data_IF_406462489990
#
_entry.id   IF_406462489990
#
_cell.length_a   1.000
_cell.length_b   1.000
_cell.length_c   1.000
_cell.angle_alpha   90.00
_cell.angle_beta   90.00
_cell.angle_gamma   90.00
#
_symmetry.space_group_name_H-M   'P 1'
#
loop_
_entity.id
_entity.type
_entity.pdbx_description
1 polymer ?
#
# COMPACT_ATOMS: atom_id res chain seq x y z
N UNK A 1 -18.24 -8.11 15.21
CA UNK A 1 -18.52 -7.12 14.52
C UNK A 1 -17.58 -7.36 12.84
N UNK A 2 -17.92 -7.14 11.47
CA UNK A 2 -17.41 -7.10 10.73
C UNK A 2 -15.83 -6.70 10.50
N UNK A 3 -15.93 -5.49 10.66
CA UNK A 3 -14.80 -4.05 11.02
C UNK A 3 -13.36 -5.13 12.31
N UNK A 4 -13.97 -5.54 13.02
CA UNK A 4 -13.30 -5.79 14.29
C UNK A 4 -12.38 -7.55 13.46
N UNK A 5 -13.07 -8.05 12.60
CA UNK A 5 -12.95 -9.68 12.09
C UNK A 5 -11.72 -9.23 11.02
N UNK A 6 -12.19 -7.94 10.38
CA UNK A 6 -11.28 -7.35 9.02
C UNK A 6 -10.15 -6.55 9.97
N UNK A 7 -9.56 -6.23 10.93
CA UNK A 7 -8.78 -5.80 11.88
C UNK A 7 -7.79 -7.22 12.30
N UNK A 8 -8.09 -8.34 12.89
CA UNK A 8 -7.69 -9.12 12.85
C UNK A 8 -7.03 -9.97 11.59
N UNK A 9 -7.67 -9.81 10.27
CA UNK A 9 -7.16 -10.73 8.94
C UNK A 9 -6.24 -9.88 8.83
N UNK A 10 -6.04 -8.07 8.85
CA UNK A 10 -4.94 -7.62 8.13
C UNK A 10 -3.90 -7.71 9.74
N UNK A 11 -4.04 -8.14 10.64
CA UNK A 11 -2.60 -8.69 11.96
C UNK A 11 -2.30 -9.97 11.34
N UNK A 12 -3.31 -11.10 10.77
CA UNK A 12 -2.68 -11.95 10.33
C UNK A 12 -2.23 -11.71 8.72
N UNK A 13 -2.60 -11.09 8.07
CA UNK A 13 -2.30 -11.15 6.79
C UNK A 13 -0.77 -10.27 7.10
N UNK A 14 -0.46 -9.32 8.06
CA UNK A 14 0.51 -8.91 8.19
C UNK A 14 1.95 -9.29 8.74
N UNK A 15 1.40 -10.43 9.53
CA UNK A 15 2.29 -11.17 10.13
C UNK A 15 2.85 -12.20 9.13
N UNK A 16 2.46 -12.46 7.91
CA UNK A 16 2.46 -13.09 6.76
C UNK A 16 3.28 -12.31 5.52
N UNK A 17 3.43 -11.54 5.87
CA UNK A 17 3.72 -10.37 5.09
C UNK A 17 2.96 -9.83 3.80
N UNK A 18 1.99 -10.21 3.67
CA UNK A 18 1.08 -10.37 2.29
C UNK A 18 0.90 -9.02 2.01
N UNK A 19 0.58 -7.99 3.24
CA UNK A 19 0.27 -6.77 3.61
C UNK A 19 1.04 -5.58 4.30
N UNK A 20 0.74 -4.21 3.71
CA UNK A 20 1.70 -3.00 4.60
C UNK A 20 1.47 -2.90 5.84
N UNK A 21 2.74 -2.71 6.39
CA UNK A 21 2.32 -2.21 8.14
C UNK A 21 2.18 -0.90 7.82
N UNK A 22 1.55 -0.09 8.69
CA UNK A 22 1.34 1.39 8.87
C UNK A 22 2.43 2.17 9.20
N UNK A 23 2.11 3.39 7.93
CA UNK A 23 2.76 4.29 7.51
C UNK A 23 3.92 3.72 6.22
N UNK A 24 3.39 2.49 5.47
CA UNK A 24 3.75 1.56 4.39
C UNK A 24 2.32 1.36 3.61
N UNK A 25 3.08 1.57 2.19
CA UNK A 25 2.23 1.20 1.23
C UNK A 25 3.15 0.13 0.11
N UNK A 26 2.40 -0.50 -1.07
CA UNK A 26 2.59 -0.98 -2.31
C UNK A 26 2.93 0.11 -3.59
N UNK A 27 3.26 0.37 -4.43
CA UNK A 27 3.77 1.59 -5.59
C UNK A 27 4.42 0.42 -6.66
N UNK A 28 3.95 1.25 -7.37
CA UNK A 28 5.25 0.76 -8.93
C UNK A 28 5.98 1.95 -8.93
N UNK A 29 7.10 0.88 -9.22
CA UNK A 29 8.78 1.76 -9.02
C UNK A 29 9.26 1.75 -10.34
N UNK A 30 9.38 2.76 -11.08
CA UNK A 30 10.18 2.19 -12.74
C UNK A 30 11.73 2.35 -12.61
N UNK A 31 12.06 3.43 -11.64
CA UNK A 31 13.78 3.38 -11.73
C UNK A 31 14.12 3.68 -10.04
N UNK A 32 15.33 2.93 -10.79
CA UNK A 32 16.21 3.41 -8.94
C UNK A 32 17.56 4.79 -9.34
N UNK A 33 17.42 5.55 -8.65
CA UNK A 33 18.11 6.77 -8.29
C UNK A 33 19.88 5.93 -7.91
N UNK A 34 20.55 5.56 -8.17
CA UNK A 34 21.44 4.52 -7.59
C UNK A 34 22.71 5.68 -6.86
N UNK A 35 22.71 5.98 -5.61
CA UNK A 35 24.05 7.05 -5.27
C UNK A 35 25.20 6.71 -4.69
N UNK A 36 26.39 7.23 -5.11
CA UNK A 36 27.46 7.81 -4.29
C UNK A 36 27.24 7.94 -2.66
N UNK A 37 28.01 7.80 -1.66
CA UNK A 37 28.05 8.07 -0.05
C UNK A 37 27.68 9.55 -0.05
N UNK A 38 28.88 10.61 -1.46
CA UNK A 38 29.10 11.87 -1.43
C UNK A 38 27.69 12.32 -1.70
N UNK A 39 26.25 11.65 -2.25
CA UNK A 39 25.12 12.45 -3.16
C UNK A 39 25.09 12.62 -3.88
N UNK A 40 26.22 11.92 -5.02
CA UNK A 40 26.58 11.90 -6.27
C UNK A 40 25.67 10.82 -6.89
N UNK A 41 25.41 11.01 -8.14
CA UNK A 41 24.50 9.97 -8.92
C UNK A 41 25.41 9.20 -9.60
N UNK A 42 25.34 8.39 -9.45
CA UNK A 42 26.09 6.65 -9.88
C UNK A 42 25.95 6.41 -10.95
N UNK A 43 24.54 5.89 -11.17
CA UNK A 43 23.75 5.70 -12.19
C UNK A 43 22.44 5.72 -12.09
N UNK A 44 21.42 5.51 -13.20
CA UNK A 44 20.21 5.46 -13.05
C UNK A 44 19.83 4.01 -13.86
N UNK A 45 19.07 3.05 -12.36
CA UNK A 45 18.30 1.81 -13.00
C UNK A 45 17.00 1.74 -13.34
N UNK A 46 17.02 0.80 -14.78
CA UNK A 46 15.29 0.45 -14.99
C UNK A 46 15.32 -0.63 -14.05
N UNK A 47 14.40 -0.55 -13.45
CA UNK A 47 13.84 -1.47 -12.55
C UNK A 47 12.39 -2.26 -12.99
N UNK A 48 11.83 -1.58 -14.55
CA UNK A 48 10.58 -2.14 -14.99
C UNK A 48 11.05 -3.77 -15.42
N UNK A 49 10.18 -4.84 -15.74
CA UNK A 49 10.17 -6.11 -16.43
C UNK A 49 9.25 -7.05 -16.61
N UNK A 50 9.91 -7.39 -17.52
CA UNK A 50 9.14 -7.63 -18.81
C UNK A 50 7.78 -8.77 -18.11
N UNK A 51 7.02 -8.34 -18.80
CA UNK A 51 6.13 -9.14 -18.42
C UNK A 51 4.82 -9.71 -19.70
N UNK A 52 4.61 -10.93 -19.96
CA UNK A 52 3.77 -11.92 -21.30
C UNK A 52 2.15 -11.13 -20.70
N UNK A 53 1.74 -10.45 -21.92
CA UNK A 53 0.42 -9.95 -21.98
C UNK A 53 -0.49 -10.70 -22.94
N UNK A 54 -0.95 -11.87 -23.17
CA UNK A 54 -1.52 -12.05 -24.31
C UNK A 54 -0.08 -12.63 -25.14
N UNK A 55 -0.09 -12.38 -26.28
CA UNK A 55 1.18 -12.50 -27.71
C UNK A 55 2.00 -11.37 -27.66
N UNK A 56 1.97 -10.31 -26.68
CA UNK A 56 2.86 -9.41 -26.59
C UNK A 56 3.81 -9.16 -25.18
N UNK A 57 5.16 -8.77 -25.38
CA UNK A 57 5.77 -8.11 -24.38
C UNK A 57 5.88 -7.18 -23.48
N UNK A 58 5.33 -6.72 -22.27
CA UNK A 58 5.58 -5.68 -21.82
C UNK A 58 6.26 -5.11 -20.75
N UNK A 59 6.81 -3.98 -20.48
CA UNK A 59 7.70 -3.26 -19.62
C UNK A 59 6.59 -3.17 -18.84
N UNK A 60 6.74 -3.60 -17.24
CA UNK A 60 5.70 -3.18 -16.41
C UNK A 60 6.73 -3.01 -14.86
N UNK A 61 6.22 -1.67 -14.41
CA UNK A 61 7.25 -1.12 -13.41
C UNK A 61 7.01 -2.09 -11.94
N UNK A 62 8.46 -2.53 -11.30
CA UNK A 62 8.03 -3.37 -10.67
C UNK A 62 7.48 -2.75 -9.27
N UNK A 63 6.75 -3.61 -8.72
CA UNK A 63 5.94 -3.51 -7.19
C UNK A 63 7.02 -3.29 -6.09
N UNK A 64 7.39 -2.49 -4.99
CA UNK A 64 7.62 -2.25 -4.32
C UNK A 64 7.09 -1.77 -2.78
N UNK A 65 7.27 -1.84 -1.60
CA UNK A 65 7.06 -1.65 -0.38
C UNK A 65 8.00 -0.38 -0.21
N UNK A 66 7.04 1.16 -0.18
CA UNK A 66 7.66 2.51 0.27
C UNK A 66 7.15 2.83 1.30
N UNK A 67 7.41 3.90 1.99
CA UNK A 67 7.12 4.38 2.93
C UNK A 67 4.91 5.45 2.24
N UNK A 68 4.63 5.67 3.05
CA UNK A 68 3.26 5.61 2.53
C UNK A 68 2.99 7.16 2.21
N UNK A 69 2.64 6.67 0.60
CA UNK A 69 2.81 7.96 -0.08
C UNK A 69 1.19 8.73 0.36
N UNK A 70 1.39 9.60 -0.03
CA UNK A 70 0.59 10.98 -0.36
C UNK A 70 -0.48 11.11 -1.14
N UNK A 71 -1.77 11.01 -1.06
CA UNK A 71 -2.83 11.21 -2.12
C UNK A 71 -3.00 12.68 -2.35
N UNK A 72 -2.51 12.87 -3.61
CA UNK A 72 -2.67 14.64 -4.00
C UNK A 72 -3.96 15.30 -4.70
N UNK A 73 -4.49 15.79 -4.48
CA UNK A 73 -5.70 16.52 -5.31
C UNK A 73 -5.59 17.76 -5.82
N UNK A 74 -4.71 18.32 -5.12
CA UNK A 74 -4.52 19.77 -5.34
C UNK A 74 -2.90 20.22 -4.68
N UNK A 75 -1.82 21.11 -5.51
CA UNK A 75 -1.19 21.61 -4.34
C UNK A 75 0.13 20.61 -4.40
N UNK A 76 1.23 20.97 -3.46
CA UNK A 76 2.50 20.68 -3.62
C UNK A 76 2.68 19.86 -2.28
N UNK A 77 2.92 18.16 -2.60
CA UNK A 77 2.87 17.54 -1.13
C UNK A 77 4.14 16.64 -1.42
N UNK A 78 5.10 16.24 -1.15
CA UNK A 78 6.20 15.30 -1.37
C UNK A 78 5.86 14.01 -0.42
N UNK A 79 6.44 12.93 -1.30
CA UNK A 79 6.59 11.71 -0.65
C UNK A 79 7.65 11.80 -0.26
N UNK A 80 7.87 10.42 0.90
CA UNK A 80 9.64 9.90 1.21
C UNK A 80 9.81 8.84 0.35
N UNK A 81 11.11 8.92 0.10
CA UNK A 81 12.03 8.07 -0.80
C UNK A 81 11.55 7.51 -1.77
N UNK A 82 10.53 7.94 -1.91
CA UNK A 82 9.56 7.29 -3.63
C UNK A 82 8.48 8.54 -3.91
N UNK A 83 9.29 9.06 -5.31
CA UNK A 83 8.05 9.73 -5.92
C UNK A 83 8.39 10.30 -7.53
N UNK A 84 8.05 10.38 -7.96
CA UNK A 84 8.53 10.58 -9.23
C UNK A 84 9.48 12.00 -10.11
N UNK A 85 9.68 12.27 -11.15
CA UNK A 85 11.05 12.87 -11.06
C UNK A 85 10.86 14.58 -10.65
N UNK A 86 9.79 15.16 -10.84
CA UNK A 86 9.41 16.43 -10.18
C UNK A 86 9.68 16.56 -9.05
N UNK A 87 9.84 15.61 -8.15
CA UNK A 87 9.59 15.52 -6.80
C UNK A 87 11.15 15.36 -6.25
N UNK A 88 11.86 14.09 -6.82
CA UNK A 88 13.01 13.83 -6.70
C UNK A 88 14.29 14.61 -7.02
N UNK A 89 14.21 14.92 -8.75
CA UNK A 89 15.01 15.42 -9.48
C UNK A 89 14.64 16.79 -10.09
N UNK A 90 13.61 17.43 -9.36
CA UNK A 90 13.29 18.84 -9.83
C UNK A 90 13.04 19.02 -11.33
N UNK A 91 12.77 17.81 -12.46
CA UNK A 91 12.84 18.26 -13.65
C UNK A 91 11.37 17.12 -14.19
N UNK A 92 11.21 17.38 -15.53
CA UNK A 92 10.31 16.30 -16.53
C UNK A 92 10.73 16.66 -17.36
N UNK A 93 10.34 16.49 -18.57
CA UNK A 93 10.63 16.09 -20.28
C UNK A 93 11.27 17.73 -20.51
N UNK A 94 10.74 18.77 -20.17
CA UNK A 94 11.64 19.52 -20.77
C UNK A 94 12.11 20.42 -19.89
N UNK A 95 12.72 20.07 -18.63
CA UNK A 95 13.40 20.36 -17.69
C UNK A 95 13.16 20.78 -16.37
N UNK A 96 12.99 21.61 -16.05
CA UNK A 96 13.21 22.49 -14.57
C UNK A 96 12.22 23.75 -15.31
N UNK A 97 11.30 23.79 -13.83
CA UNK A 97 10.15 25.49 -14.19
C UNK A 97 10.01 25.59 -12.28
N UNK A 98 9.37 26.40 -12.66
CA UNK A 98 9.18 27.04 -11.54
C UNK A 98 8.59 26.31 -10.09
N UNK A 99 7.28 25.60 -10.82
CA UNK A 99 5.98 24.74 -10.02
C UNK A 99 7.01 23.00 -9.60
N UNK A 100 8.04 23.11 -10.88
CA UNK A 100 8.83 21.45 -10.23
C UNK A 100 9.86 22.02 -9.20
N UNK A 101 10.49 23.15 -9.30
CA UNK A 101 11.70 23.46 -8.02
C UNK A 101 10.64 23.19 -7.34
N UNK A 102 9.49 24.00 -6.66
CA UNK A 102 8.89 24.08 -5.33
C UNK A 102 8.50 23.08 -5.45
N UNK A 103 8.30 21.73 -6.06
CA UNK A 103 8.07 20.59 -6.23
C UNK A 103 9.48 19.61 -5.05
N UNK A 104 10.24 20.26 -6.05
CA UNK A 104 11.99 19.56 -5.67
C UNK A 104 12.18 20.07 -3.82
N UNK A 105 11.70 21.42 -3.69
CA UNK A 105 12.37 21.85 -3.11
C UNK A 105 11.47 21.82 -1.55
N UNK A 106 9.88 20.89 -1.94
CA UNK A 106 9.38 20.42 -0.80
C UNK A 106 10.06 18.60 -0.50
N UNK A 107 10.53 18.40 -1.45
CA UNK A 107 11.20 16.88 -1.40
C UNK A 107 12.29 17.08 -0.40
N UNK A 108 13.11 18.31 -0.75
CA UNK A 108 14.50 18.29 -0.25
C UNK A 108 13.90 18.25 1.17
N UNK A 109 13.29 19.49 1.74
CA UNK A 109 13.00 20.00 3.00
C UNK A 109 12.74 18.46 3.97
N UNK A 110 11.88 17.78 3.50
CA UNK A 110 10.89 16.71 4.00
C UNK A 110 12.17 15.59 3.95
N UNK A 111 13.06 15.59 3.22
CA UNK A 111 14.12 14.24 3.60
C UNK A 111 14.82 14.73 4.42
N UNK A 112 15.37 15.82 4.59
CA UNK A 112 16.24 16.27 5.55
C UNK A 112 15.62 16.41 6.71
N UNK A 113 14.56 16.79 7.12
CA UNK A 113 13.90 17.05 8.31
C UNK A 113 13.55 15.27 8.60
N UNK A 114 13.16 14.58 7.47
CA UNK A 114 13.10 13.30 8.38
C UNK A 114 14.09 12.44 8.91
N UNK A 115 15.04 12.48 7.89
CA UNK A 115 16.28 12.04 8.30
C UNK A 115 17.43 12.84 9.04
N UNK A 116 16.84 13.84 9.73
CA UNK A 116 17.77 14.73 10.76
C UNK A 116 18.38 13.39 12.02
N UNK A 117 19.55 13.63 11.83
CA UNK A 117 20.17 12.75 13.40
C UNK A 117 20.27 11.60 12.98
N UNK A 118 20.03 10.87 11.68
CA UNK A 118 20.61 10.23 10.99
C UNK A 118 21.92 9.15 10.53
N UNK A 119 22.33 8.24 11.12
CA UNK A 119 24.29 8.41 11.10
C UNK A 119 24.62 7.57 9.95
N UNK A 120 23.30 6.92 9.92
CA UNK A 120 23.44 5.40 8.27
C UNK A 120 24.15 5.92 7.30
N UNK A 121 25.16 4.99 6.66
CA UNK A 121 25.87 5.59 5.26
C UNK A 121 24.43 5.62 3.64
N UNK A 122 23.29 5.25 4.28
CA UNK A 122 22.44 5.28 3.62
C UNK A 122 22.02 6.46 3.17
N UNK A 123 20.85 6.83 4.45
CA UNK A 123 20.67 8.09 5.10
C UNK A 123 21.40 8.97 4.69
N UNK A 124 22.82 9.35 4.83
CA UNK A 124 23.58 10.20 4.80
C UNK A 124 23.80 10.21 3.09
N UNK A 125 23.84 9.33 2.08
CA UNK A 125 24.16 9.67 0.34
C UNK A 125 22.75 10.34 0.12
N UNK A 126 20.97 9.80 0.76
CA UNK A 126 19.98 10.53 0.35
C UNK A 126 20.57 12.50 1.08
N UNK A 127 20.67 12.51 2.20
CA UNK A 127 20.70 13.89 2.33
C UNK A 127 21.83 14.85 1.74
N UNK A 128 23.15 14.09 1.60
CA UNK A 128 23.96 14.86 0.66
C UNK A 128 23.87 15.00 -0.80
N UNK A 129 22.80 13.86 -1.58
CA UNK A 129 22.13 13.96 -2.61
C UNK A 129 20.97 15.47 -2.61
N UNK A 130 20.37 15.35 -1.56
CA UNK A 130 19.02 17.00 -1.57
C UNK A 130 20.17 18.35 -1.28
N UNK A 131 21.44 18.26 -0.85
CA UNK A 131 22.09 19.29 -0.57
C UNK A 131 22.71 19.44 -1.66
N UNK A 132 23.75 18.61 -2.16
CA UNK A 132 24.49 19.33 -3.53
C UNK A 132 23.82 19.08 -4.94
N UNK A 133 22.70 18.51 -4.81
CA UNK A 133 21.68 18.78 -6.74
C UNK A 133 21.26 19.50 -7.00
N UNK A 134 21.72 19.89 -8.12
CA UNK A 134 21.20 21.36 -8.78
C UNK A 134 20.62 20.97 -10.06
N UNK A 135 18.65 20.90 -9.45
CA UNK A 135 17.94 20.46 -10.70
C UNK A 135 18.23 21.08 -12.25
N UNK A 136 18.62 22.61 -12.61
CA UNK A 136 18.76 23.55 -13.58
C UNK A 136 20.48 22.83 -14.24
N UNK A 137 21.03 21.67 -13.98
CA UNK A 137 21.65 21.29 -14.54
C UNK A 137 21.89 19.36 -14.24
N UNK A 138 20.52 19.20 -14.57
CA UNK A 138 19.92 17.81 -14.92
C UNK A 138 20.24 17.42 -16.05
N UNK A 139 19.94 18.31 -17.14
CA UNK A 139 20.49 18.33 -18.65
C UNK A 139 22.03 18.02 -19.13
N UNK A 140 22.55 18.49 -18.15
CA UNK A 140 24.51 18.16 -17.80
C UNK A 140 24.74 17.15 -17.75
N UNK A 141 23.73 16.09 -16.58
CA UNK A 141 23.89 15.02 -16.15
C UNK A 141 24.43 14.13 -17.07
N UNK A 142 25.21 13.32 -16.91
CA UNK A 142 25.66 12.00 -18.05
C UNK A 142 25.03 10.71 -17.35
N UNK A 143 24.57 10.67 -16.69
CA UNK A 143 24.05 9.86 -15.81
C UNK A 143 22.73 9.54 -15.84
N UNK A 144 21.62 10.67 -15.55
CA UNK A 144 20.52 10.62 -16.53
C UNK A 144 20.68 10.89 -18.06
N UNK A 145 21.35 10.74 -18.78
CA UNK A 145 20.91 11.28 -20.58
C UNK A 145 20.25 9.90 -21.01
N UNK A 146 20.59 8.66 -20.92
CA UNK A 146 20.30 7.62 -21.48
C UNK A 146 18.88 6.97 -20.83
N UNK A 147 18.48 7.64 -19.60
CA UNK A 147 17.11 7.62 -19.09
C UNK A 147 16.32 8.62 -19.06
N UNK A 148 16.54 9.66 -19.46
CA UNK A 148 16.02 11.02 -19.61
C UNK A 148 14.34 10.59 -20.00
N UNK A 149 13.91 10.06 -21.11
CA UNK A 149 12.13 9.95 -21.50
C UNK A 149 11.85 8.90 -20.50
N UNK A 150 12.05 7.58 -19.80
CA UNK A 150 11.79 6.99 -19.04
C UNK A 150 11.53 8.10 -17.96
N UNK A 151 11.96 8.17 -16.87
CA UNK A 151 12.09 8.80 -15.90
C UNK A 151 11.31 10.20 -15.66
N UNK A 152 11.50 10.77 -16.78
CA UNK A 152 10.41 12.20 -17.03
C UNK A 152 8.66 11.61 -17.15
N UNK A 153 8.68 10.60 -17.81
CA UNK A 153 7.54 10.05 -17.71
C UNK A 153 6.20 10.06 -17.24
N UNK A 154 6.68 10.70 -15.72
CA UNK A 154 6.15 10.44 -14.83
C UNK A 154 6.04 9.14 -14.24
N UNK A 155 6.80 7.84 -14.27
CA UNK A 155 6.60 6.77 -13.01
C UNK A 155 7.49 7.26 -11.63
N UNK A 156 7.28 6.71 -10.75
CA UNK A 156 8.29 6.18 -9.46
C UNK A 156 9.68 5.74 -9.28
N UNK A 157 10.35 6.80 -8.87
CA UNK A 157 11.76 6.58 -8.61
C UNK A 157 11.91 6.67 -6.72
N UNK A 158 13.06 5.76 -6.68
CA UNK A 158 13.54 5.22 -5.34
C UNK A 158 14.59 5.56 -5.37
N UNK A 159 15.46 5.40 -4.18
CA UNK A 159 17.24 6.05 -3.80
C UNK A 159 17.32 4.33 -3.39
N UNK A 160 18.76 4.35 -4.19
CA UNK A 160 19.43 2.76 -3.76
C UNK A 160 20.74 2.94 -3.70
N UNK A 161 21.77 1.97 -2.89
CA UNK A 161 23.23 2.23 -3.07
C UNK A 161 23.33 0.51 -3.04
N UNK A 162 24.59 0.29 -3.73
CA UNK A 162 25.17 -1.07 -3.86
C UNK A 162 24.33 -2.22 -4.02
N UNK A 163 23.06 -2.28 -4.77
CA UNK A 163 22.11 -2.95 -4.31
C UNK A 163 21.17 -2.74 -3.49
N UNK A 164 21.16 -1.95 -2.50
CA UNK A 164 20.00 -1.80 -1.12
C UNK A 164 19.51 -0.35 -1.36
N UNK A 165 18.00 -0.87 -1.46
CA UNK A 165 16.91 0.19 -1.26
C UNK A 165 17.24 1.53 -0.05
N UNK A 166 16.50 2.42 -0.38
CA UNK A 166 17.26 3.22 0.57
C UNK A 166 15.51 3.08 2.16
N UNK A 167 14.37 2.71 0.80
CA UNK A 167 13.60 1.85 2.41
C UNK A 167 13.93 0.73 3.00
N UNK A 168 14.55 0.41 2.26
CA UNK A 168 14.82 -1.10 3.37
C UNK A 168 15.93 -0.91 4.41
N UNK A 169 16.76 0.12 4.27
CA UNK A 169 17.49 0.21 5.70
C UNK A 169 16.99 0.21 7.05
N UNK A 170 17.55 -0.20 8.21
CA UNK A 170 16.50 0.15 9.30
C UNK A 170 16.53 0.87 10.21
N UNK A 171 17.36 2.00 9.69
CA UNK A 171 17.73 3.22 10.50
C UNK A 171 16.95 3.84 10.25
N UNK A 172 16.51 4.69 8.38
CA UNK A 172 15.55 4.96 7.87
C UNK A 172 14.31 4.73 8.29
N UNK A 173 13.86 3.36 8.39
CA UNK A 173 12.93 2.57 8.13
C UNK A 173 12.21 3.04 9.82
N UNK A 174 13.33 3.06 11.19
CA UNK A 174 13.26 3.99 12.21
C UNK A 174 12.53 4.83 12.55
N UNK A 175 13.19 5.80 11.87
CA UNK A 175 13.12 7.18 11.66
C UNK A 175 12.04 7.98 11.05
N UNK A 176 11.75 6.98 10.06
CA UNK A 176 10.13 6.83 9.31
C UNK A 176 9.03 7.10 9.91
N UNK A 177 8.90 5.69 10.65
CA UNK A 177 7.82 4.91 11.70
C UNK A 177 7.96 5.91 12.66
N UNK A 178 8.74 6.62 13.46
CA UNK A 178 8.53 7.47 14.55
C UNK A 178 7.93 9.06 14.09
N UNK A 179 8.45 9.61 12.63
CA UNK A 179 7.77 10.82 12.15
C UNK A 179 6.45 10.52 12.26
N UNK A 180 5.69 8.92 11.97
CA UNK A 180 4.16 9.24 11.68
C UNK A 180 3.77 9.33 13.10
N UNK A 181 4.79 9.01 14.02
CA UNK A 181 3.97 9.02 15.35
C UNK A 181 3.55 10.87 16.22
N UNK A 182 4.44 12.04 14.99
CA UNK A 182 4.36 13.15 15.48
C UNK A 182 3.48 14.02 15.04
N UNK A 183 2.52 13.30 14.29
CA UNK A 183 1.32 14.45 13.61
C UNK A 183 0.30 15.01 14.33
N UNK A 184 0.46 16.65 14.48
CA UNK A 184 -0.64 17.23 14.77
C UNK A 184 -1.86 16.71 15.99
N UNK A 185 -2.13 17.96 16.74
CA UNK A 185 -3.34 18.19 17.92
C UNK A 185 -4.86 17.10 16.78
N UNK A 186 -4.23 15.85 17.45
CA UNK A 186 -5.30 15.01 16.85
C UNK A 186 -6.27 14.45 17.90
N UNK A 187 -7.88 14.62 17.14
CA UNK A 187 -8.88 13.98 17.92
C UNK A 187 -8.78 12.64 18.81
N UNK A 188 -8.56 12.91 19.86
CA UNK A 188 -8.40 11.71 20.43
C UNK A 188 -9.65 10.64 20.70
N UNK A 189 -10.09 9.43 21.28
CA UNK A 189 -11.38 8.92 21.41
C UNK A 189 -11.59 7.38 21.88
N UNK A 190 -12.38 6.74 21.96
CA UNK A 190 -12.59 5.54 22.43
C UNK A 190 -12.99 4.87 20.64
N UNK A 191 -12.29 4.28 20.10
CA UNK A 191 -12.26 3.17 19.12
C UNK A 191 -13.37 2.74 19.01
N UNK A 192 -14.46 3.10 17.91
CA UNK A 192 -16.03 2.08 17.70
C UNK A 192 -15.99 0.75 17.73
N UNK A 193 -14.30 0.34 16.95
CA UNK A 193 -13.67 -1.39 16.32
C UNK A 193 -13.38 -1.61 17.64
N UNK A 194 -11.92 -1.09 18.30
CA UNK A 194 -11.17 -1.75 19.09
C UNK A 194 -11.28 -2.08 20.40
N UNK A 195 -12.04 -0.83 21.00
CA UNK A 195 -12.64 -0.26 22.54
C UNK A 195 -11.00 0.43 22.77
N UNK A 196 -10.20 0.57 21.74
CA UNK A 196 -8.58 1.18 22.49
C UNK A 196 -9.43 2.83 22.46
N UNK A 197 -8.41 3.83 23.38
CA UNK A 197 -8.37 4.77 23.45
C UNK A 197 -7.11 5.25 22.46
N UNK A 198 -7.80 6.55 21.56
CA UNK A 198 -6.27 6.62 20.82
C UNK A 198 -6.89 7.86 19.68
N UNK A 199 -5.84 8.31 19.03
CA UNK A 199 -6.23 8.89 17.53
C UNK A 199 -6.97 8.32 16.70
N UNK A 200 -8.40 9.45 16.82
CA UNK A 200 -9.61 8.78 15.21
C UNK A 200 -9.30 9.57 14.22
N UNK A 201 -9.73 8.42 13.55
CA UNK A 201 -9.16 8.79 11.87
C UNK A 201 -10.10 9.51 11.02
N UNK A 202 -10.17 10.59 11.04
CA UNK A 202 -11.54 11.91 10.49
C UNK A 202 -12.02 11.23 9.00
N UNK A 203 -11.03 11.14 7.85
CA UNK A 203 -11.07 10.31 6.69
C UNK A 203 -10.90 9.31 6.81
N UNK A 204 -11.56 7.86 6.00
CA UNK A 204 -11.44 6.66 5.94
C UNK A 204 -11.07 6.39 4.27
N UNK A 205 -9.99 5.93 4.04
CA UNK A 205 -9.52 5.15 2.83
C UNK A 205 -10.50 4.56 1.75
N UNK A 206 -10.24 4.73 0.70
CA UNK A 206 -11.22 4.07 -0.57
C UNK A 206 -10.48 2.53 -0.06
N UNK A 207 -11.69 2.03 -0.24
CA UNK A 207 -11.62 0.97 -0.74
C UNK A 207 -12.39 0.25 -2.21
N UNK A 208 -11.58 -0.27 -2.57
CA UNK A 208 -10.67 -0.32 -4.16
C UNK A 208 -11.68 -1.97 -4.60
N UNK A 209 -11.76 -1.79 -5.59
CA UNK A 209 -12.62 -3.01 -6.43
C UNK A 209 -13.87 -3.49 -6.57
N UNK A 210 -14.67 -2.35 -5.99
CA UNK A 210 -16.25 -2.62 -5.61
C UNK A 210 -17.29 -1.80 -7.08
N UNK A 211 -17.87 -3.08 -7.63
CA UNK A 211 -18.96 -3.17 -8.82
C UNK A 211 -19.20 -1.51 -8.32
N UNK A 212 -19.20 -0.68 -9.67
CA UNK A 212 -20.45 0.35 -9.59
C UNK A 212 -19.48 1.59 -9.12
N UNK A 213 -18.71 1.40 -7.76
CA UNK A 213 -18.03 2.86 -7.20
C UNK A 213 -17.09 3.61 -8.40
N UNK A 214 -16.88 4.68 -7.75
CA UNK A 214 -16.35 5.73 -8.58
C UNK A 214 -14.82 5.01 -8.75
N UNK A 215 -13.98 5.58 -9.71
CA UNK A 215 -12.65 4.67 -10.01
C UNK A 215 -11.60 5.61 -8.97
N UNK A 216 -12.46 6.43 -8.11
CA UNK A 216 -11.33 6.96 -6.69
C UNK A 216 -11.22 5.80 -5.46
N UNK A 217 -12.42 5.18 -5.74
CA UNK A 217 -13.30 3.59 -4.89
C UNK A 217 -13.96 3.98 -4.33
N UNK A 218 -15.00 2.96 -3.26
CA UNK A 218 -16.20 3.56 -2.48
C UNK A 218 -15.14 3.96 -1.04
N UNK A 219 -16.28 4.60 -0.11
CA UNK A 219 -16.26 5.07 1.21
C UNK A 219 -17.55 3.80 2.16
N UNK A 220 -16.57 3.01 3.18
CA UNK A 220 -16.79 1.95 3.97
C UNK A 220 -17.87 3.25 4.97
N UNK A 221 -17.34 4.03 5.82
CA UNK A 221 -17.13 5.24 6.68
C UNK A 221 -17.29 6.31 6.30
N UNK A 222 -18.22 7.05 5.99
CA UNK A 222 -18.24 8.42 5.34
C UNK A 222 -19.19 9.14 5.66
N UNK A 223 -19.14 10.62 6.19
CA UNK A 223 -19.96 11.74 6.54
C UNK A 223 -19.20 12.64 6.00
N UNK A 224 -19.91 13.16 4.02
CA UNK A 224 -19.26 13.84 3.19
C UNK A 224 -20.40 14.93 3.24
N UNK A 225 -21.20 15.09 3.98
CA UNK A 225 -21.83 16.79 3.95
C UNK A 225 -22.55 17.02 5.19
N UNK A 226 -22.49 18.39 5.76
CA UNK A 226 -22.92 18.75 6.75
C UNK A 226 -24.44 18.13 7.74
N UNK A 227 -25.32 17.73 6.43
CA UNK A 227 -26.69 16.69 6.84
C UNK A 227 -26.55 15.89 7.69
N UNK A 228 -25.45 14.55 7.75
CA UNK A 228 -25.13 13.74 7.93
C UNK A 228 -24.29 13.88 9.15
N UNK A 229 -24.10 14.97 10.06
CA UNK A 229 -22.74 15.43 11.61
C UNK A 229 -24.10 15.77 12.48
N UNK A 230 -23.48 15.56 13.76
CA UNK A 230 -24.51 15.22 14.77
C UNK A 230 -23.34 15.97 15.97
N UNK A 231 -23.96 16.48 16.59
CA UNK A 231 -23.73 16.85 17.90
C UNK A 231 -22.27 17.30 17.89
N UNK A 232 -21.95 18.65 16.75
CA UNK A 232 -21.19 19.33 16.24
C UNK A 232 -19.65 19.04 15.93
N UNK A 233 -19.83 17.33 15.33
CA UNK A 233 -18.93 16.36 15.04
C UNK A 233 -18.89 16.54 13.49
N UNK A 234 -17.51 16.93 13.14
CA UNK A 234 -17.13 16.52 11.42
C UNK A 234 -16.72 15.22 11.15
N UNK A 235 -16.80 15.24 9.77
CA UNK A 235 -16.87 13.85 9.09
C UNK A 235 -16.85 12.51 10.03
N UNK A 236 -16.20 11.93 9.84
CA UNK A 236 -16.20 10.22 10.57
C UNK A 236 -15.92 10.47 11.99
N UNK A 237 -15.59 11.88 12.70
CA UNK A 237 -15.75 11.67 14.13
C UNK A 237 -17.25 11.43 14.36
N UNK A 238 -17.75 11.41 13.52
CA UNK A 238 -19.88 11.09 13.96
C UNK A 238 -19.24 9.45 14.31
N UNK A 239 -18.86 8.61 13.79
CA UNK A 239 -18.08 7.21 14.05
C UNK A 239 -16.97 6.94 14.57
N UNK A 240 -16.62 7.22 15.82
CA UNK A 240 -14.97 7.00 15.92
C UNK A 240 -14.38 5.96 16.01
N UNK A 241 -13.86 5.85 14.80
CA UNK A 241 -12.77 4.97 14.25
C UNK A 241 -11.71 5.24 14.96
N UNK A 242 -10.75 4.23 15.66
CA UNK A 242 -9.29 4.81 15.75
C UNK A 242 -8.28 4.46 14.25
N UNK A 243 -7.53 5.37 14.16
CA UNK A 243 -6.24 5.47 12.56
C UNK A 243 -5.89 3.88 12.25
N UNK A 244 -5.59 3.34 13.23
CA UNK A 244 -5.22 1.84 13.53
C UNK A 244 -5.98 0.97 12.52
N UNK A 245 -7.43 1.37 13.41
CA UNK A 245 -8.60 0.26 13.18
C UNK A 245 -9.04 0.63 11.50
N UNK A 246 -9.52 1.79 11.08
CA UNK A 246 -9.10 2.50 9.59
C UNK A 246 -8.18 1.67 8.69
N UNK A 247 -7.25 1.84 8.98
CA UNK A 247 -5.65 1.69 8.25
C UNK A 247 -5.99 0.15 7.86
N UNK A 248 -6.17 -0.93 9.31
CA UNK A 248 -6.35 -2.16 9.11
C UNK A 248 -7.47 -2.62 8.58
N UNK A 249 -8.69 -2.31 8.54
CA UNK A 249 -9.56 -3.13 7.75
C UNK A 249 -9.88 -2.65 6.60
N UNK A 250 -9.54 -1.40 6.10
CA UNK A 250 -9.18 -0.59 4.54
C UNK A 250 -8.17 -1.72 4.08
N UNK A 251 -6.74 -1.87 4.38
CA UNK A 251 -5.73 -2.47 4.17
C UNK A 251 -6.51 -4.07 3.70
N UNK A 252 -6.78 -4.84 5.00
CA UNK A 252 -7.97 -6.26 5.07
C UNK A 252 -8.65 -6.15 3.51
N UNK A 253 -9.22 -5.33 3.62
CA UNK A 253 -10.49 -5.31 2.49
C UNK A 253 -9.91 -5.14 0.92
N UNK A 254 -9.26 -4.40 1.00
CA UNK A 254 -8.69 -4.14 -0.64
C UNK A 254 -7.57 -4.88 -0.90
N UNK A 255 -7.33 -5.93 0.36
CA UNK A 255 -6.08 -7.22 -0.42
C UNK A 255 -7.33 -8.13 -0.54
N UNK A 256 -8.48 -8.86 0.09
CA UNK A 256 -9.41 -9.61 -0.11
C UNK A 256 -10.26 -9.41 -1.34
N UNK A 257 -10.45 -8.15 -1.88
CA UNK A 257 -11.06 -7.39 -2.99
C UNK A 257 -10.04 -7.49 -4.10
N UNK A 258 -8.50 -7.71 -3.97
CA UNK A 258 -7.83 -7.60 -5.23
C UNK A 258 -7.60 -8.90 -5.44
N UNK A 259 -7.52 -9.95 -4.92
CA UNK A 259 -7.41 -11.33 -5.12
C UNK A 259 -8.31 -12.31 -5.26
N UNK A 260 -8.21 -13.45 -6.01
CA UNK A 260 -9.52 -13.76 -6.95
C UNK A 260 -10.00 -15.18 -5.70
N UNK A 261 -9.13 -15.45 -5.08
CA UNK A 261 -9.47 -16.46 -4.27
C UNK A 261 -9.93 -16.11 -3.15
N UNK A 262 -10.17 -14.85 -2.53
CA UNK A 262 -11.00 -14.35 -1.85
C UNK A 262 -12.15 -13.23 -2.03
N UNK A 263 -12.77 -13.43 -3.07
CA UNK A 263 -13.96 -12.93 -3.96
C UNK A 263 -14.90 -14.29 -5.04
N UNK A 264 -15.81 -13.89 -4.95
CA UNK A 264 -16.51 -14.23 -5.97
C UNK A 264 -17.72 -13.37 -6.39
N UNK A 265 -18.31 -13.11 -7.47
CA UNK A 265 -19.22 -12.17 -7.75
C UNK A 265 -20.52 -13.14 -8.10
N UNK A 266 -21.50 -12.27 -7.78
CA UNK A 266 -22.81 -12.73 -7.23
C UNK A 266 -23.67 -11.62 -7.71
N UNK A 267 -24.32 -11.83 -9.30
CA UNK A 267 -25.20 -10.57 -9.86
C UNK A 267 -23.95 -9.24 -9.79
N UNK A 268 -24.59 -8.24 -9.46
CA UNK A 268 -24.23 -6.97 -9.11
C UNK A 268 -23.34 -6.99 -7.64
N UNK A 269 -23.52 -7.76 -7.27
CA UNK A 269 -22.71 -8.29 -5.63
C UNK A 269 -21.39 -8.65 -5.83
N UNK A 270 -20.15 -7.83 -5.04
CA UNK A 270 -19.00 -8.30 -4.51
C UNK A 270 -18.81 -9.12 -3.16
N UNK A 271 -19.30 -10.28 -2.97
CA UNK A 271 -18.73 -10.89 -1.97
C UNK A 271 -17.32 -11.31 -1.54
N UNK A 272 -16.73 -11.09 -0.54
CA UNK A 272 -15.55 -11.37 0.55
C UNK A 272 -15.67 -12.19 1.06
N UNK A 273 -15.07 -13.33 1.03
CA UNK A 273 -15.13 -14.14 2.42
C UNK A 273 -13.53 -14.69 2.38
N UNK A 274 -13.23 -15.22 4.48
CA UNK A 274 -12.13 -15.43 4.26
C UNK A 274 -12.27 -16.18 5.63
N UNK A 275 -11.07 -17.18 6.32
CA UNK A 275 -11.10 -18.35 7.25
C UNK A 275 -10.29 -17.28 8.77
N UNK A 276 -11.41 -17.15 9.69
CA UNK A 276 -10.39 -16.28 11.18
C UNK A 276 -9.21 -17.16 11.31
N UNK A 277 -8.60 -18.43 11.05
CA UNK A 277 -7.35 -18.46 10.76
C UNK A 277 -6.58 -18.20 10.12
N UNK A 278 -6.65 -17.51 8.93
CA UNK A 278 -6.02 -17.04 7.78
C UNK A 278 -5.40 -18.14 7.34
N UNK A 279 -5.78 -19.51 7.56
CA UNK A 279 -4.98 -20.79 6.63
C UNK A 279 -5.76 -20.94 5.27
N UNK A 280 -4.50 -20.77 4.07
CA UNK A 280 -5.16 -21.13 2.85
C UNK A 280 -5.52 -22.39 2.62
N UNK A 281 -5.84 -23.11 3.23
CA UNK A 281 -6.69 -24.04 2.84
C UNK A 281 -7.95 -24.33 3.08
N UNK A 282 -8.27 -23.54 4.37
CA UNK A 282 -9.74 -23.61 4.47
C UNK A 282 -10.27 -22.54 3.58
N UNK A 283 -9.60 -21.70 2.98
CA UNK A 283 -10.04 -20.26 2.14
C UNK A 283 -10.18 -20.89 0.76
N UNK A 284 -9.08 -22.40 0.46
CA UNK A 284 -9.25 -22.95 -1.33
C UNK A 284 -10.59 -24.12 -1.37
N UNK A 285 -10.93 -24.16 -0.04
CA UNK A 285 -11.78 -25.10 0.33
C UNK A 285 -13.09 -24.38 -0.18
N UNK A 286 -13.33 -23.38 0.61
CA UNK A 286 -14.47 -22.95 0.56
C UNK A 286 -14.84 -21.61 -0.60
N UNK A 287 -13.60 -21.42 -1.30
CA UNK A 287 -14.06 -21.19 -2.58
C UNK A 287 -14.20 -22.22 -3.64
N UNK A 288 -13.77 -23.39 -3.75
CA UNK A 288 -14.32 -24.57 -4.23
C UNK A 288 -15.93 -24.49 -3.69
N UNK A 289 -15.73 -24.65 -3.21
CA UNK A 289 -17.32 -24.81 -2.99
C UNK A 289 -18.58 -23.85 -3.40
N UNK A 290 -17.85 -22.47 -3.83
CA UNK A 290 -18.84 -21.45 -3.99
C UNK A 290 -19.03 -21.24 -5.96
N UNK A 291 -17.02 -21.61 -6.44
CA UNK A 291 -17.05 -21.78 -7.84
C UNK A 291 -16.93 -23.26 -8.18
N UNK A 292 -17.03 -24.22 -8.03
CA UNK A 292 -16.49 -25.43 -8.55
C UNK A 292 -15.61 -25.74 -9.96
N UNK A 293 -14.69 -25.63 -9.79
CA UNK A 293 -14.08 -26.16 -10.88
C UNK A 293 -13.82 -27.22 -11.32
N UNK A 294 -13.77 -28.18 -12.44
CA UNK A 294 -13.44 -29.63 -13.16
C UNK A 294 -13.12 -30.57 -11.90
N UNK A 295 -11.94 -30.19 -11.57
CA UNK A 295 -10.41 -30.49 -11.00
C UNK A 295 -11.57 -31.00 -9.07
N UNK A 296 -12.60 -29.87 -8.91
CA UNK A 296 -12.81 -30.15 -7.62
C UNK A 296 -13.99 -31.29 -7.38
N UNK A 297 -14.85 -31.32 -8.58
CA UNK A 297 -15.85 -32.45 -8.42
C UNK A 297 -15.90 -33.21 -7.74
N UNK A 298 -14.89 -33.99 -7.53
CA UNK A 298 -14.91 -35.32 -6.91
C UNK A 298 -15.08 -34.80 -5.53
N UNK A 299 -14.62 -34.05 -4.93
CA UNK A 299 -13.86 -33.52 -3.81
C UNK A 299 -15.56 -33.15 -3.18
N UNK A 300 -16.01 -32.31 -3.61
CA UNK A 300 -17.35 -31.88 -3.61
C UNK A 300 -18.36 -32.74 -3.72
N UNK A 301 -18.41 -33.61 -4.48
CA UNK A 301 -19.02 -34.75 -4.44
C UNK A 301 -19.31 -35.91 -2.98
N UNK A 302 -18.12 -35.60 -2.38
CA UNK A 302 -17.57 -36.28 -1.58
C UNK A 302 -17.98 -35.67 0.09
N UNK A 303 -17.70 -34.24 -0.13
CA UNK A 303 -18.49 -33.23 0.80
C UNK A 303 -19.61 -33.01 0.77
N UNK A 304 -20.92 -33.18 -0.05
CA UNK A 304 -22.11 -33.29 -0.15
C UNK A 304 -22.68 -35.03 0.24
N UNK A 305 -21.82 -36.19 -0.02
CA UNK A 305 -22.44 -37.12 0.64
C UNK A 305 -22.43 -37.42 1.86
N UNK A 306 -20.80 -37.09 2.27
CA UNK A 306 -20.97 -36.81 4.23
C UNK A 306 -21.84 -36.19 4.81
N UNK A 307 -21.97 -34.88 4.31
CA UNK A 307 -23.16 -33.90 4.67
C UNK A 307 -24.34 -34.06 4.80
N UNK A 308 -25.13 -35.52 3.96
CA UNK A 308 -25.97 -35.74 3.72
C UNK A 308 -26.25 -36.95 4.50
N UNK A 309 -25.18 -37.65 5.35
CA UNK A 309 -25.26 -38.96 6.22
C UNK A 309 -24.77 -38.72 7.43
N UNK A 310 -24.49 -36.85 7.79
CA UNK A 310 -24.06 -36.69 8.75
C UNK A 310 -23.34 -37.43 9.92
N UNK A 311 -22.38 -38.07 8.40
CA UNK A 311 -20.75 -38.00 9.13
C UNK A 311 -19.73 -37.11 9.18
N UNK A 312 -18.29 -37.21 9.97
CA UNK A 312 -17.47 -36.51 10.12
C UNK A 312 -16.94 -36.82 8.74
N UNK A 313 -16.45 -35.78 7.98
CA UNK A 313 -15.56 -35.74 6.87
C UNK A 313 -14.34 -35.84 7.24
N UNK A 314 -13.64 -37.55 6.93
CA UNK A 314 -12.65 -37.48 7.24
C UNK A 314 -11.99 -37.61 5.65
N UNK A 315 -11.37 -35.98 5.34
CA UNK A 315 -10.67 -36.13 3.97
C UNK A 315 -9.48 -35.98 4.38
N UNK A 316 -9.05 -37.23 4.07
CA UNK A 316 -7.67 -38.08 4.22
C UNK A 316 -6.10 -37.00 4.06
N UNK A 317 -6.69 -35.65 3.15
CA UNK A 317 -5.56 -34.71 2.67
C UNK A 317 -5.81 -33.31 3.57
N UNK A 318 -6.78 -32.95 4.34
CA UNK A 318 -7.09 -32.18 5.02
C UNK A 318 -6.54 -32.34 6.63
N UNK A 319 -6.43 -31.84 7.18
CA UNK A 319 -6.77 -31.97 8.51
C UNK A 319 -7.68 -30.68 9.41
N UNK A 320 -8.98 -30.76 8.41
CA UNK A 320 -9.57 -29.60 8.50
C UNK A 320 -10.48 -29.20 10.01
N UNK A 321 -10.44 -28.25 10.68
CA UNK A 321 -11.12 -28.47 12.00
C UNK A 321 -12.32 -28.11 11.73
N UNK A 322 -13.38 -28.45 12.04
CA UNK A 322 -15.11 -28.68 11.50
C UNK A 322 -15.62 -27.28 12.27
N UNK A 323 -15.05 -26.55 13.35
CA UNK A 323 -15.26 -25.71 14.09
C UNK A 323 -14.90 -24.31 13.18
N UNK A 324 -13.95 -24.51 12.34
CA UNK A 324 -13.17 -22.97 11.77
C UNK A 324 -14.70 -21.99 11.43
N UNK A 325 -14.36 -21.15 11.96
CA UNK A 325 -15.24 -19.81 11.48
C UNK A 325 -14.69 -19.26 9.75
N UNK A 326 -15.85 -18.74 9.04
CA UNK A 326 -15.54 -18.18 7.81
C UNK A 326 -16.63 -16.77 8.34
N UNK A 327 -15.84 -15.56 7.58
CA UNK A 327 -16.46 -14.38 7.37
C UNK A 327 -17.01 -13.81 5.78
#
# INVERSE_FOLDING_TARGET
MILQALVKEYESLAEQGKVSQPGWCQTKVSYEINLYVDGRIKQIICLKQEKEIGKKKVLIPKTMKVPQMVTRSSGIAANFLCDNSKYLLGIDAEGTSGRIMDCFLAAKEKHISVLEGTDGIMAQAVRNFFKNWNPESAQECPELKEQWEGITDGGNLVFGMNEFYAQDDPEIQKKWNASQSETEEEISGICLVTGNYGPISRIHRSIKGVPGAQSSGAALVSFNAPAFESYGKEQSYNAPVGKYAEFAYTTALNYLLGQEEYRFQLGDTRVVFWAESGEEAYQDFFASFLEPKPDNEEMLKAVFAGLKKQKYLDLDQFELNPNQKFY
#
